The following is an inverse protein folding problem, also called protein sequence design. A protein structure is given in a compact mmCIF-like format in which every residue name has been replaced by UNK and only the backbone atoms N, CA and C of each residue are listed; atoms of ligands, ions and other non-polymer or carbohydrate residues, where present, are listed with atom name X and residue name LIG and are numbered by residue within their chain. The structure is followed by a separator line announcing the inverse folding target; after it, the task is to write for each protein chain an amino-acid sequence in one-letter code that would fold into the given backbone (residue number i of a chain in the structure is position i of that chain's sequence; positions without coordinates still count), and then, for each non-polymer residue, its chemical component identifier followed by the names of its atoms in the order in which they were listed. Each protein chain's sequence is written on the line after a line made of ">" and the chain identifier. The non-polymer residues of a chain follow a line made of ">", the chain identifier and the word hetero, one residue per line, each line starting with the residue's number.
data_IF_023713658231
#
_entry.id   IF_023713658231
#
_cell.length_a   1.000
_cell.length_b   1.000
_cell.length_c   1.000
_cell.angle_alpha   90.00
_cell.angle_beta   90.00
_cell.angle_gamma   90.00
#
_symmetry.space_group_name_H-M   'P 1'
#
loop_
_entity.id
_entity.type
_entity.pdbx_description
1 polymer ?
#
# COMPACT_ATOMS: atom_id res chain seq x y z
N UNK A 1 14.58 8.15 -6.33
CA UNK A 1 14.48 7.42 -5.22
C UNK A 1 15.16 7.68 -4.47
N UNK A 2 16.94 8.51 -4.88
CA UNK A 2 17.31 9.20 -3.81
C UNK A 2 16.84 10.35 -3.43
N UNK A 3 16.30 11.29 -3.63
CA UNK A 3 15.82 12.71 -2.78
C UNK A 3 15.06 12.80 -1.69
N UNK A 4 14.77 11.22 -0.96
CA UNK A 4 14.04 11.09 -0.28
C UNK A 4 14.59 11.09 1.13
N UNK A 5 15.50 10.18 0.99
CA UNK A 5 16.98 9.80 2.21
C UNK A 5 17.58 11.21 3.03
N UNK A 6 17.38 11.94 2.04
CA UNK A 6 17.82 13.31 2.02
C UNK A 6 17.17 14.39 2.83
N UNK A 7 15.90 14.16 2.45
CA UNK A 7 14.62 14.80 3.39
C UNK A 7 14.49 14.78 4.99
N UNK A 8 14.65 12.85 5.20
CA UNK A 8 14.49 12.57 5.89
C UNK A 8 16.03 12.66 6.55
N UNK A 9 16.96 13.09 6.39
CA UNK A 9 18.36 13.73 6.85
C UNK A 9 18.23 14.42 7.66
N UNK A 10 17.71 15.56 7.66
CA UNK A 10 17.21 16.99 7.83
C UNK A 10 16.55 16.62 8.86
N UNK A 11 15.59 16.18 9.25
CA UNK A 11 14.55 15.81 9.99
C UNK A 11 15.17 15.25 11.51
N UNK A 12 16.38 14.42 11.45
CA UNK A 12 16.75 13.80 12.75
C UNK A 12 18.14 14.15 13.28
N UNK A 13 18.11 15.09 12.73
CA UNK A 13 19.53 16.07 13.25
C UNK A 13 20.69 15.39 13.91
N UNK A 14 20.98 13.99 13.45
CA UNK A 14 21.81 13.22 13.91
C UNK A 14 23.12 13.54 12.97
N UNK A 15 23.88 14.59 13.94
CA UNK A 15 25.44 14.47 12.94
C UNK A 15 26.06 13.15 13.37
N UNK A 16 26.84 13.03 12.36
CA UNK A 16 27.73 11.83 12.66
C UNK A 16 28.96 12.63 12.12
N UNK A 17 29.74 12.70 13.70
CA UNK A 17 31.23 13.13 13.28
C UNK A 17 31.94 12.31 12.40
N UNK A 18 32.52 12.56 11.55
CA UNK A 18 33.66 12.29 10.65
C UNK A 18 34.87 12.26 11.63
N UNK A 19 35.62 10.97 12.46
CA UNK A 19 36.75 11.39 12.96
C UNK A 19 37.82 11.39 11.95
N UNK A 20 38.60 12.39 12.05
CA UNK A 20 39.73 12.84 11.02
C UNK A 20 40.56 13.03 12.11
N UNK A 21 41.71 11.67 11.35
CA UNK A 21 43.16 11.51 12.39
C UNK A 21 44.33 12.51 11.45
N UNK A 22 44.57 13.55 12.28
CA UNK A 22 46.12 14.36 11.58
C UNK A 22 46.17 15.47 12.52
N UNK A 23 47.72 15.67 12.76
CA UNK A 23 47.75 16.35 13.95
C UNK A 23 48.66 17.62 13.53
N UNK A 24 48.53 18.82 14.81
CA UNK A 24 49.21 19.59 14.69
C UNK A 24 48.82 21.43 14.21
N UNK A 25 49.29 22.46 14.83
CA UNK A 25 49.24 24.14 14.22
C UNK A 25 48.85 24.72 15.23
N UNK A 26 49.36 24.79 16.31
CA UNK A 26 48.81 25.80 17.73
C UNK A 26 49.21 27.25 16.51
N UNK A 27 48.83 28.63 16.73
CA UNK A 27 49.18 29.88 16.85
C UNK A 27 48.31 30.77 17.01
N UNK A 28 48.26 31.13 18.31
CA UNK A 28 48.67 32.58 18.63
C UNK A 28 47.67 33.94 18.60
N UNK A 29 47.34 33.76 20.09
CA UNK A 29 46.92 35.11 21.24
C UNK A 29 47.19 36.60 20.52
N UNK A 30 46.26 37.09 20.64
CA UNK A 30 46.46 38.81 20.82
C UNK A 30 45.71 39.25 21.75
N UNK A 31 45.47 39.84 23.07
CA UNK A 31 44.91 40.47 23.58
C UNK A 31 45.62 41.94 23.84
N UNK A 32 45.15 43.00 24.46
CA UNK A 32 45.53 44.44 24.44
C UNK A 32 44.46 45.04 24.34
N UNK A 33 44.07 46.23 25.30
CA UNK A 33 43.97 46.54 26.95
C UNK A 33 43.59 47.42 27.22
N UNK A 34 42.90 47.65 28.10
CA UNK A 34 42.34 48.47 28.73
C UNK A 34 41.85 49.68 28.47
N UNK A 35 40.54 50.13 29.23
CA UNK A 35 39.86 51.44 29.69
C UNK A 35 39.18 51.43 30.60
N UNK A 36 39.38 51.67 32.12
CA UNK A 36 38.22 51.12 33.31
C UNK A 36 37.36 52.73 33.37
N UNK A 37 36.41 53.22 33.52
CA UNK A 37 35.78 54.30 34.22
C UNK A 37 34.80 53.86 34.78
N UNK A 38 34.71 54.13 36.54
CA UNK A 38 33.66 53.68 37.13
C UNK A 38 32.24 53.73 37.18
N UNK A 39 31.34 53.16 37.48
CA UNK A 39 30.32 53.54 38.34
C UNK A 39 29.44 52.13 38.57
N UNK A 40 29.31 53.05 40.01
CA UNK A 40 28.35 51.50 41.20
C UNK A 40 27.24 50.52 40.74
N UNK A 41 26.92 49.43 41.03
CA UNK A 41 25.53 49.21 41.57
C UNK A 41 24.56 47.72 40.33
N UNK A 42 24.18 46.68 41.33
CA UNK A 42 23.28 45.55 40.61
C UNK A 42 23.92 44.47 39.85
N UNK A 43 23.96 43.92 40.08
CA UNK A 43 23.58 42.40 39.14
C UNK A 43 22.38 41.90 38.73
N UNK A 44 21.93 41.80 37.41
CA UNK A 44 20.87 41.13 37.36
C UNK A 44 21.06 39.76 36.13
N UNK A 45 21.58 38.34 36.37
CA UNK A 45 20.24 37.63 36.87
C UNK A 45 19.90 37.44 35.15
N UNK A 46 20.60 36.49 34.59
CA UNK A 46 20.28 35.16 33.74
C UNK A 46 18.86 35.51 32.45
N UNK A 47 19.71 34.76 31.60
CA UNK A 47 18.75 34.35 30.41
C UNK A 47 18.35 34.78 29.30
N UNK A 48 19.10 34.83 28.50
CA UNK A 48 18.54 35.11 26.89
C UNK A 48 18.73 33.64 26.18
N UNK A 49 17.85 33.12 25.81
CA UNK A 49 18.10 32.08 24.55
C UNK A 49 16.95 30.98 25.11
N UNK A 50 15.50 31.16 24.99
CA UNK A 50 14.78 30.09 24.78
C UNK A 50 13.14 30.45 24.69
N UNK A 51 13.08 31.12 23.58
CA UNK A 51 12.68 31.18 22.59
C UNK A 51 11.88 30.24 21.34
N UNK A 52 12.49 29.28 20.99
CA UNK A 52 12.32 28.71 19.81
C UNK A 52 12.06 27.25 20.72
N UNK A 53 11.66 26.82 21.89
CA UNK A 53 11.35 25.23 22.08
C UNK A 53 9.61 25.56 22.76
N UNK A 54 9.63 26.91 23.05
CA UNK A 54 7.72 27.06 23.27
C UNK A 54 6.93 26.95 21.42
N UNK A 55 7.58 27.46 20.83
CA UNK A 55 6.84 27.34 19.37
C UNK A 55 6.58 26.16 18.98
N UNK A 56 7.83 25.43 18.41
CA UNK A 56 7.73 23.80 18.91
C UNK A 56 7.32 22.84 19.50
N UNK A 57 6.59 23.30 20.71
CA UNK A 57 5.68 21.80 21.45
C UNK A 57 4.36 22.47 21.05
N UNK A 58 4.15 23.86 20.66
CA UNK A 58 2.93 24.12 20.34
C UNK A 58 2.60 23.75 18.69
N UNK A 59 3.71 23.45 18.39
CA UNK A 59 3.10 23.09 16.27
C UNK A 59 2.78 21.46 16.89
N UNK A 60 3.50 20.51 17.86
CA UNK A 60 3.24 19.22 17.84
C UNK A 60 2.14 19.00 18.03
N UNK A 61 1.54 19.68 19.54
CA UNK A 61 0.28 19.15 19.87
C UNK A 61 -0.83 19.55 18.46
N UNK A 62 -0.62 20.71 17.74
CA UNK A 62 -1.70 21.38 16.78
C UNK A 62 -1.57 19.87 16.00
N UNK A 63 -0.28 19.65 15.14
CA UNK A 63 -0.33 18.84 14.24
C UNK A 63 -0.77 17.38 14.82
N UNK A 64 -0.78 16.39 15.86
CA UNK A 64 -1.54 15.68 16.63
C UNK A 64 -2.83 15.99 16.35
N UNK A 65 -3.03 16.97 16.96
CA UNK A 65 -4.90 17.05 16.92
C UNK A 65 -5.43 16.92 15.15
N UNK A 66 -4.89 17.79 14.51
CA UNK A 66 -5.06 17.85 13.34
C UNK A 66 -5.26 16.00 12.58
N UNK A 67 -4.11 15.25 13.17
CA UNK A 67 -3.72 14.05 12.57
C UNK A 67 -5.59 13.27 13.44
N UNK A 68 -5.64 13.52 13.93
CA UNK A 68 -6.95 12.77 15.00
C UNK A 68 -8.56 13.82 14.75
N UNK A 69 -8.38 14.73 14.29
CA UNK A 69 -9.26 14.74 13.25
C UNK A 69 -9.54 14.44 12.10
N UNK A 70 -8.72 14.07 11.26
CA UNK A 70 -8.51 13.49 9.61
C UNK A 70 -8.72 12.02 9.70
N UNK A 71 -8.63 11.09 11.41
CA UNK A 71 -8.34 10.02 11.75
C UNK A 71 -10.21 9.79 11.83
N UNK A 72 -10.75 11.17 12.69
CA UNK A 72 -12.41 10.42 12.87
C UNK A 72 -13.02 10.90 11.54
N UNK A 73 -12.91 11.91 10.59
CA UNK A 73 -13.27 12.10 9.88
C UNK A 73 -13.05 11.23 8.60
N UNK A 74 -12.06 9.85 8.62
CA UNK A 74 -11.85 9.45 7.44
C UNK A 74 -12.74 8.06 8.11
N UNK A 75 -12.83 7.77 9.31
CA UNK A 75 -14.12 6.66 10.18
C UNK A 75 -15.41 7.20 9.97
N UNK A 76 -15.90 8.29 10.03
CA UNK A 76 -16.90 8.84 9.72
C UNK A 76 -17.85 8.99 8.20
N UNK A 77 -16.80 9.38 7.32
CA UNK A 77 -16.88 9.58 5.71
C UNK A 77 -16.85 7.50 5.21
N UNK A 78 -16.47 6.55 6.03
CA UNK A 78 -15.85 5.67 5.30
C UNK A 78 -15.89 5.80 3.58
N UNK A 79 -14.55 6.85 3.07
CA UNK A 79 -14.40 6.53 2.13
C UNK A 79 -14.05 5.46 1.24
N UNK A 80 -13.74 4.03 2.02
CA UNK A 80 -13.26 2.79 1.41
C UNK A 80 -14.74 2.26 0.31
N UNK A 81 -15.78 2.05 1.11
CA UNK A 81 -17.01 1.79 0.77
C UNK A 81 -17.73 2.72 -0.06
N UNK A 82 -17.31 3.98 -0.36
CA UNK A 82 -18.15 4.86 -1.48
C UNK A 82 -17.25 4.35 -2.76
N UNK A 83 -15.75 4.61 -2.43
CA UNK A 83 -14.58 4.13 -3.62
C UNK A 83 -15.46 2.79 -4.45
N UNK A 84 -15.07 2.04 -3.30
CA UNK A 84 -15.87 0.28 -3.77
C UNK A 84 -17.02 0.59 -4.56
N UNK A 85 -17.85 0.99 -3.64
CA UNK A 85 -19.49 0.81 -4.20
C UNK A 85 -19.27 1.62 -5.83
N UNK A 86 -18.30 2.97 -5.97
CA UNK A 86 -18.53 3.12 -7.72
C UNK A 86 -17.55 2.58 -8.42
N UNK A 87 -16.67 1.59 -7.99
CA UNK A 87 -15.94 1.06 -8.72
C UNK A 87 -16.56 -0.33 -9.12
N UNK A 88 -17.74 -0.99 -8.52
CA UNK A 88 -18.14 -2.08 -8.55
C UNK A 88 -19.13 -1.89 -9.40
N UNK A 89 -20.08 -0.64 -9.32
CA UNK A 89 -20.90 -0.45 -10.34
C UNK A 89 -20.39 -0.73 -11.41
N UNK A 90 -21.60 -2.03 -12.28
CA UNK A 90 -22.01 -2.50 -13.37
C UNK A 90 -22.32 -1.17 -14.29
N UNK A 91 -21.14 -0.33 -15.22
CA UNK A 91 -21.57 0.56 -15.79
C UNK A 91 -20.96 0.19 -17.59
N UNK A 92 -21.30 0.72 -18.30
CA UNK A 92 -20.67 1.50 -19.82
C UNK A 92 -19.52 1.93 -19.57
N UNK A 93 -18.19 0.76 -19.88
CA UNK A 93 -16.91 1.27 -19.93
C UNK A 93 -16.22 1.99 -18.56
N UNK A 94 -16.74 0.72 -17.48
CA UNK A 94 -16.56 0.49 -16.26
C UNK A 94 -15.65 -0.77 -16.44
N UNK A 95 -14.24 -0.65 -15.43
CA UNK A 95 -13.02 -1.53 -15.35
C UNK A 95 -13.96 -2.92 -15.46
N UNK A 96 -14.50 -3.07 -14.37
CA UNK A 96 -14.87 -4.55 -14.05
C UNK A 96 -16.05 -4.67 -14.64
N UNK A 97 -16.48 -4.14 -15.66
CA UNK A 97 -17.99 -4.56 -16.50
C UNK A 97 -16.70 -5.11 -18.01
N UNK A 98 -15.64 -4.05 -18.26
CA UNK A 98 -14.91 -5.06 -18.99
C UNK A 98 -14.29 -6.16 -19.07
N UNK A 99 -13.68 -6.24 -17.61
CA UNK A 99 -13.27 -7.37 -17.19
C UNK A 99 -14.07 -8.48 -17.37
N UNK A 100 -15.79 -8.44 -17.45
CA UNK A 100 -16.53 -9.54 -17.08
C UNK A 100 -16.84 -9.59 -18.52
N UNK A 101 -16.96 -8.66 -19.49
CA UNK A 101 -17.34 -8.82 -20.68
C UNK A 101 -16.11 -9.91 -21.51
N UNK A 102 -15.32 -9.20 -21.06
CA UNK A 102 -14.30 -9.88 -22.07
C UNK A 102 -12.90 -10.63 -20.90
N UNK A 103 -13.38 -11.50 -20.38
CA UNK A 103 -12.18 -11.91 -19.42
C UNK A 103 -10.67 -12.06 -19.90
N UNK A 104 -9.54 -11.61 -19.45
CA UNK A 104 -8.37 -11.55 -20.05
C UNK A 104 -7.48 -12.85 -19.60
N UNK A 105 -8.12 -13.71 -19.03
CA UNK A 105 -7.79 -15.03 -18.26
C UNK A 105 -8.35 -16.12 -18.79
N UNK A 106 -6.95 -17.31 -19.28
CA UNK A 106 -7.58 -18.84 -20.04
C UNK A 106 -7.85 -19.43 -18.92
N UNK A 107 -9.50 -20.36 -19.20
CA UNK A 107 -9.67 -20.91 -18.52
C UNK A 107 -9.62 -22.72 -19.33
N UNK A 108 -8.64 -23.48 -18.38
CA UNK A 108 -8.36 -24.65 -18.92
C UNK A 108 -9.19 -26.13 -18.12
N UNK A 109 -10.06 -26.69 -18.82
CA UNK A 109 -11.12 -27.85 -18.11
C UNK A 109 -10.24 -28.94 -18.69
N UNK A 110 -9.99 -29.71 -17.61
CA UNK A 110 -9.29 -31.03 -17.63
C UNK A 110 -10.37 -32.28 -17.36
N UNK A 111 -10.54 -33.00 -18.49
CA UNK A 111 -11.50 -34.23 -18.36
C UNK A 111 -10.34 -35.48 -18.25
N UNK A 112 -10.67 -36.23 -17.13
CA UNK A 112 -10.35 -37.25 -16.87
C UNK A 112 -11.69 -38.06 -16.89
N UNK A 113 -11.27 -39.50 -17.96
CA UNK A 113 -11.86 -40.40 -17.84
C UNK A 113 -12.04 -41.97 -17.66
N UNK A 114 -12.57 -42.15 -17.16
CA UNK A 114 -12.42 -43.74 -16.78
C UNK A 114 -13.12 -44.69 -17.50
N UNK A 115 -11.78 -45.46 -18.62
CA UNK A 115 -11.65 -46.28 -18.91
C UNK A 115 -12.29 -47.98 -18.10
N UNK A 116 -13.37 -48.73 -18.49
CA UNK A 116 -13.60 -49.84 -17.55
C UNK A 116 -13.25 -51.03 -18.20
N UNK A 117 -12.35 -51.89 -17.83
CA UNK A 117 -11.15 -52.92 -18.94
C UNK A 117 -12.09 -54.38 -18.86
N UNK A 118 -13.40 -54.33 -17.01
CA UNK A 118 -13.93 -55.45 -16.77
C UNK A 118 -15.58 -55.57 -17.11
N UNK A 119 -16.31 -54.16 -18.06
CA UNK A 119 -17.83 -54.60 -18.06
C UNK A 119 -18.25 -55.57 -18.36
N UNK A 120 -18.37 -56.84 -19.04
CA UNK A 120 -19.08 -57.46 -19.26
C UNK A 120 -18.58 -58.54 -17.89
N UNK A 121 -17.64 -59.14 -17.55
CA UNK A 121 -17.07 -59.76 -16.61
C UNK A 121 -18.01 -59.12 -14.82
N UNK A 122 -18.16 -57.88 -15.18
CA UNK A 122 -18.75 -57.36 -13.86
C UNK A 122 -20.15 -57.73 -13.98
N UNK A 123 -20.90 -57.61 -14.97
CA UNK A 123 -22.15 -57.18 -15.25
C UNK A 123 -23.07 -58.77 -15.12
N UNK A 124 -22.05 -60.14 -15.89
CA UNK A 124 -22.21 -61.33 -15.66
C UNK A 124 -22.32 -61.72 -14.31
N UNK A 125 -21.36 -61.13 -13.16
CA UNK A 125 -21.40 -61.10 -12.06
C UNK A 125 -20.12 -62.00 -11.56
N UNK A 126 -19.43 -62.31 -12.62
CA UNK A 126 -18.14 -63.56 -12.57
C UNK A 126 -17.04 -62.78 -11.36
N UNK A 127 -17.08 -61.34 -11.53
CA UNK A 127 -16.43 -60.47 -11.20
C UNK A 127 -17.33 -59.66 -10.14
N UNK A 128 -16.87 -58.95 -8.65
CA UNK A 128 -17.30 -58.30 -7.78
C UNK A 128 -16.74 -56.91 -7.79
N UNK A 129 -15.86 -56.75 -8.44
CA UNK A 129 -15.45 -55.35 -8.61
C UNK A 129 -14.66 -54.96 -9.77
N UNK A 130 -15.21 -53.54 -10.16
CA UNK A 130 -15.14 -53.09 -11.10
C UNK A 130 -13.60 -52.62 -11.66
N UNK A 131 -13.19 -53.05 -12.64
CA UNK A 131 -11.75 -52.57 -13.11
C UNK A 131 -12.02 -51.50 -13.63
N UNK A 132 -11.01 -49.82 -13.41
CA UNK A 132 -11.01 -49.00 -14.09
C UNK A 132 -10.12 -48.56 -14.20
N UNK A 133 -9.13 -47.66 -14.85
CA UNK A 133 -8.29 -47.17 -15.80
C UNK A 133 -8.68 -46.20 -16.19
N UNK A 134 -7.95 -44.65 -15.33
CA UNK A 134 -7.58 -43.48 -15.74
C UNK A 134 -6.67 -43.33 -17.27
N UNK A 135 -7.58 -42.67 -18.22
CA UNK A 135 -7.35 -41.84 -19.62
C UNK A 135 -7.46 -40.32 -19.05
N UNK A 136 -6.54 -40.24 -19.12
CA UNK A 136 -6.49 -38.35 -20.05
C UNK A 136 -5.28 -37.63 -19.02
N UNK A 137 -5.25 -36.67 -18.99
CA UNK A 137 -6.12 -35.30 -19.15
C UNK A 137 -6.01 -34.74 -20.70
N UNK A 138 -7.70 -35.17 -21.22
CA UNK A 138 -8.11 -34.23 -22.37
C UNK A 138 -8.33 -32.82 -21.85
N UNK A 139 -7.55 -31.97 -22.43
CA UNK A 139 -7.50 -30.69 -22.07
C UNK A 139 -7.92 -29.52 -23.32
N UNK A 140 -8.99 -29.16 -22.55
CA UNK A 140 -10.05 -28.21 -23.42
C UNK A 140 -9.38 -26.39 -22.92
N UNK A 141 -9.49 -25.77 -24.19
CA UNK A 141 -9.65 -23.96 -23.64
C UNK A 141 -10.78 -23.67 -23.87
N UNK A 142 -11.10 -22.94 -22.38
CA UNK A 142 -12.78 -22.30 -22.87
C UNK A 142 -12.56 -20.53 -22.71
N UNK A 143 -13.22 -20.23 -23.78
CA UNK A 143 -13.08 -19.06 -24.56
C UNK A 143 -14.09 -18.12 -23.85
N UNK A 144 -14.53 -17.48 -23.10
CA UNK A 144 -15.90 -17.03 -22.46
C UNK A 144 -15.74 -15.58 -22.54
N UNK A 145 -16.88 -14.88 -23.36
CA UNK A 145 -16.80 -13.86 -23.77
C UNK A 145 -18.80 -13.55 -23.38
N UNK A 146 -19.21 -12.28 -23.09
CA UNK A 146 -20.61 -12.21 -22.95
C UNK A 146 -20.77 -10.61 -23.83
N UNK A 147 -21.71 -11.11 -25.04
CA UNK A 147 -22.27 -10.50 -26.22
C UNK A 147 -23.57 -9.64 -25.97
N UNK A 148 -24.15 -8.72 -26.84
CA UNK A 148 -25.03 -8.38 -26.91
C UNK A 148 -25.54 -7.70 -25.48
N UNK A 149 -24.53 -7.31 -24.61
CA UNK A 149 -24.69 -6.76 -23.63
C UNK A 149 -26.10 -5.31 -23.54
N UNK A 150 -27.29 -5.29 -23.10
CA UNK A 150 -28.02 -4.42 -22.52
C UNK A 150 -28.49 -4.01 -21.22
N UNK A 151 -27.79 -2.23 -21.36
CA UNK A 151 -28.46 -2.31 -19.77
C UNK A 151 -29.83 -1.94 -19.12
N UNK A 152 -30.63 -2.51 -18.74
CA UNK A 152 -32.12 -2.12 -18.32
C UNK A 152 -32.54 -0.59 -17.30
N UNK A 153 -33.34 -0.49 -17.70
CA UNK A 153 -33.80 0.92 -16.77
C UNK A 153 -33.93 0.68 -15.21
N UNK A 154 -34.39 -0.66 -14.50
CA UNK A 154 -34.75 -1.51 -13.55
C UNK A 154 -33.05 -1.86 -12.85
N UNK A 155 -31.87 -1.59 -13.46
CA UNK A 155 -30.92 -1.92 -12.49
C UNK A 155 -30.29 -2.85 -12.86
N UNK A 156 -30.98 -4.05 -13.80
CA UNK A 156 -30.65 -4.87 -14.60
C UNK A 156 -29.80 -5.08 -15.69
N UNK A 157 -28.62 -6.04 -16.28
CA UNK A 157 -28.49 -6.21 -17.40
C UNK A 157 -28.63 -7.60 -18.05
N UNK A 158 -28.72 -7.86 -19.27
CA UNK A 158 -29.00 -8.85 -20.43
C UNK A 158 -27.90 -9.13 -20.93
N UNK A 159 -27.78 -10.47 -21.52
CA UNK A 159 -26.22 -10.92 -22.19
C UNK A 159 -26.48 -12.34 -22.79
N UNK A 160 -25.91 -12.30 -23.89
CA UNK A 160 -25.90 -14.12 -24.07
C UNK A 160 -24.35 -14.46 -23.90
N UNK A 161 -24.03 -14.84 -23.22
CA UNK A 161 -22.93 -15.64 -23.17
C UNK A 161 -22.47 -16.50 -24.24
N UNK A 162 -20.84 -15.99 -25.01
CA UNK A 162 -20.28 -16.85 -25.99
C UNK A 162 -18.99 -17.73 -25.70
#
# INVERSE_FOLDING_TARGET
>A
MKDTYKIWGRLLQRSYSVVSTGPTGNLNSRCDHNSEDLEEGSIPTKSSTNESYCKSTFTLGLAGLIVIAIGMLVMFIHPYERIFNWKVLFSEGGEIFELWRIPPVDIYLRVHLFNITNAEEFLSGKEKKLKVQEVGPYVYREIMSHQNVTFNSNATLTAIPT
#
